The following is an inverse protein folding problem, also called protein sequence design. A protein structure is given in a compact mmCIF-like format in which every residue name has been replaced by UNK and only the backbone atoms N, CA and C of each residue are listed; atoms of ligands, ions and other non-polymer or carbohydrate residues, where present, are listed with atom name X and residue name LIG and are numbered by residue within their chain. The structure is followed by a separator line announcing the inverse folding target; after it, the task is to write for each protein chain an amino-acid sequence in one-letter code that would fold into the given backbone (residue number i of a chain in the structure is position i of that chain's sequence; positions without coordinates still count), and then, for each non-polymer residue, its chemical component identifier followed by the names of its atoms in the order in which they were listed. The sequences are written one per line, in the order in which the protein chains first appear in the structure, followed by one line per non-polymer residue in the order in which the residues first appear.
data_IF_215952581240
#
_entry.id   IF_215952581240
#
_cell.length_a   1.000
_cell.length_b   1.000
_cell.length_c   1.000
_cell.angle_alpha   90.00
_cell.angle_beta   90.00
_cell.angle_gamma   90.00
#
_symmetry.space_group_name_H-M   'P 1'
#
loop_
_entity.id
_entity.type
_entity.pdbx_description
1 polymer ?
#
# COMPACT_ATOMS: atom_id res chain seq x y z
N UNK A 1 0.61 19.35 -13.30
CA UNK A 1 -0.68 20.01 -12.78
C UNK A 1 -0.97 19.42 -11.40
N UNK A 2 -0.99 20.79 -10.22
CA UNK A 2 -1.61 20.04 -8.82
C UNK A 2 -2.68 19.77 -9.42
N UNK A 3 -2.58 18.38 -9.01
CA UNK A 3 -3.95 17.98 -8.74
C UNK A 3 -4.44 17.79 -7.31
N UNK A 4 -3.31 17.92 -6.41
CA UNK A 4 -4.00 17.85 -4.78
C UNK A 4 -4.64 19.11 -4.50
N UNK A 5 -4.55 20.25 -4.85
CA UNK A 5 -5.64 20.53 -4.60
C UNK A 5 -6.95 20.70 -5.25
N UNK A 6 -7.19 19.89 -6.38
CA UNK A 6 -7.98 19.22 -7.28
C UNK A 6 -8.81 18.30 -6.22
N UNK A 7 -7.90 17.72 -5.96
CA UNK A 7 -8.81 16.04 -4.94
C UNK A 7 -9.18 16.71 -3.82
N UNK A 8 -8.66 17.59 -3.08
CA UNK A 8 -8.75 18.05 -1.99
C UNK A 8 -10.07 18.48 -1.98
N UNK A 9 -10.53 19.59 -2.77
CA UNK A 9 -11.90 20.24 -3.43
C UNK A 9 -12.91 19.13 -3.22
N UNK A 10 -12.19 18.06 -4.42
CA UNK A 10 -13.10 16.78 -4.07
C UNK A 10 -13.77 16.12 -3.06
N UNK A 11 -12.81 15.90 -2.34
CA UNK A 11 -12.98 15.10 -0.84
C UNK A 11 -13.56 16.18 0.13
N UNK A 12 -13.36 17.26 0.06
CA UNK A 12 -14.33 18.47 1.37
C UNK A 12 -15.94 17.68 0.10
N UNK A 13 -16.18 18.61 -0.48
CA UNK A 13 -17.22 18.13 -2.04
C UNK A 13 -18.35 16.80 -1.27
N UNK A 14 -17.36 15.53 -1.58
CA UNK A 14 -17.98 14.19 -1.36
C UNK A 14 -18.37 13.92 0.43
N UNK A 15 -17.42 14.42 0.71
CA UNK A 15 -17.67 14.45 2.90
C UNK A 15 -19.01 15.23 3.05
N UNK A 16 -19.41 16.07 2.48
CA UNK A 16 -20.98 16.98 2.58
C UNK A 16 -21.90 16.34 1.77
N UNK A 17 -21.53 15.67 0.77
CA UNK A 17 -22.78 15.31 -0.51
C UNK A 17 -22.75 13.75 -0.39
N UNK A 18 -22.25 13.09 0.19
CA UNK A 18 -22.47 11.63 -0.03
C UNK A 18 -22.10 10.94 1.25
N UNK A 19 -23.22 10.68 2.36
CA UNK A 19 -23.68 10.54 3.59
C UNK A 19 -22.52 9.30 4.06
N UNK A 20 -22.17 8.03 3.40
CA UNK A 20 -21.53 7.44 3.75
C UNK A 20 -20.14 7.76 4.16
N UNK A 21 -19.52 8.20 3.20
CA UNK A 21 -18.14 9.32 3.28
C UNK A 21 -17.90 9.86 4.44
N UNK A 22 -19.57 11.01 4.48
CA UNK A 22 -19.51 12.25 5.71
C UNK A 22 -18.67 11.13 6.82
N UNK A 23 -19.79 10.12 7.14
CA UNK A 23 -20.15 9.54 8.35
C UNK A 23 -18.57 8.45 8.73
N UNK A 24 -18.03 7.74 7.38
CA UNK A 24 -17.23 6.92 8.29
C UNK A 24 -15.16 8.12 8.31
N UNK A 25 -15.57 9.29 7.58
CA UNK A 25 -14.18 10.13 7.87
C UNK A 25 -14.67 11.24 9.26
N UNK A 26 -16.06 11.26 10.09
CA UNK A 26 -16.33 11.91 10.80
C UNK A 26 -15.84 10.67 11.89
N UNK A 27 -16.27 9.71 11.86
CA UNK A 27 -16.03 8.41 12.64
C UNK A 27 -14.44 8.23 12.63
N UNK A 28 -13.50 8.24 11.47
CA UNK A 28 -12.51 8.04 11.74
C UNK A 28 -11.55 9.28 12.64
N UNK A 29 -12.23 10.61 12.67
CA UNK A 29 -11.83 11.65 12.94
C UNK A 29 -11.72 11.31 14.78
N UNK A 30 -12.59 10.25 15.19
CA UNK A 30 -12.55 10.00 16.45
C UNK A 30 -12.53 8.39 17.12
N UNK A 31 -11.51 7.95 16.15
CA UNK A 31 -11.06 7.58 16.09
C UNK A 31 -9.82 6.63 16.90
N UNK A 32 -9.56 6.13 18.03
CA UNK A 32 -8.94 5.34 19.30
C UNK A 32 -7.39 5.42 18.76
N UNK A 33 -6.78 5.60 19.03
CA UNK A 33 -4.93 5.49 18.38
C UNK A 33 -3.89 4.46 19.64
N UNK A 34 -3.41 3.38 19.50
CA UNK A 34 -2.28 3.10 20.54
C UNK A 34 -1.27 3.71 19.70
N UNK A 35 -0.03 3.55 20.07
CA UNK A 35 1.28 3.46 19.71
C UNK A 35 2.07 2.37 20.15
N UNK A 36 2.86 1.73 19.66
CA UNK A 36 3.43 0.64 19.71
C UNK A 36 4.84 0.76 19.27
N UNK A 37 5.77 0.16 20.07
CA UNK A 37 7.21 0.34 19.46
C UNK A 37 7.95 -1.19 19.53
N UNK A 38 8.30 -1.03 17.78
CA UNK A 38 9.19 -2.46 17.44
C UNK A 38 10.28 -2.46 17.15
N UNK A 39 11.28 -2.90 17.92
CA UNK A 39 12.69 -2.14 17.76
C UNK A 39 12.75 -0.73 17.40
N UNK A 40 13.44 -0.28 15.82
CA UNK A 40 13.39 1.19 15.76
C UNK A 40 11.98 1.47 15.05
N UNK A 41 11.05 0.82 14.97
CA UNK A 41 10.04 1.14 13.97
C UNK A 41 8.60 1.38 14.90
N UNK A 42 7.96 2.30 14.60
CA UNK A 42 6.77 3.22 15.53
C UNK A 42 5.55 2.77 14.33
N UNK A 43 4.79 1.52 15.32
CA UNK A 43 3.31 0.76 14.87
C UNK A 43 1.75 1.96 15.27
N UNK A 44 1.23 2.67 14.87
CA UNK A 44 -0.04 2.98 14.91
C UNK A 44 -1.39 2.16 14.88
N UNK A 45 -1.61 1.86 16.00
CA UNK A 45 -3.03 0.92 15.88
C UNK A 45 -3.96 1.85 15.59
N UNK A 46 -4.83 1.85 14.81
CA UNK A 46 -6.14 2.69 14.86
C UNK A 46 -7.35 2.17 15.11
N UNK A 47 -8.24 2.18 15.73
CA UNK A 47 -9.40 1.23 16.22
C UNK A 47 -10.59 2.04 15.28
N UNK A 48 -10.71 1.05 14.34
CA UNK A 48 -11.78 1.61 13.42
C UNK A 48 -13.06 0.72 13.02
N UNK A 49 -13.85 0.23 14.04
CA UNK A 49 -15.20 -0.28 13.47
C UNK A 49 -15.96 -0.41 12.21
N UNK A 50 -15.60 0.93 11.37
CA UNK A 50 -16.39 0.78 9.87
C UNK A 50 -15.54 0.52 9.18
N UNK A 51 -14.40 -0.03 9.12
CA UNK A 51 -13.70 -0.20 8.42
C UNK A 51 -13.76 -2.20 8.62
N UNK A 52 -14.76 -3.38 9.68
CA UNK A 52 -14.98 -4.43 9.44
C UNK A 52 -15.26 -4.99 8.53
N UNK A 53 -16.32 -4.19 7.45
CA UNK A 53 -16.55 -4.47 6.20
C UNK A 53 -15.86 -4.92 5.10
N UNK A 54 -14.85 -3.89 5.14
CA UNK A 54 -13.60 -3.92 4.11
C UNK A 54 -12.26 -4.74 4.87
N UNK A 55 -12.55 -5.31 5.85
CA UNK A 55 -10.97 -6.12 6.49
C UNK A 55 -11.44 -7.47 6.58
N UNK A 56 -12.91 -7.64 6.60
CA UNK A 56 -13.75 -9.33 6.52
C UNK A 56 -14.08 -9.43 4.93
N UNK A 57 -13.27 -8.55 4.01
CA UNK A 57 -13.38 -8.63 2.23
C UNK A 57 -13.41 -10.34 1.91
N UNK A 58 -13.57 -10.80 1.34
CA UNK A 58 -14.11 -11.88 0.64
C UNK A 58 -13.35 -12.18 -0.94
N UNK A 59 -12.58 -12.70 -0.73
CA UNK A 59 -11.80 -12.36 -2.19
C UNK A 59 -11.07 -13.43 -3.38
N UNK A 60 -11.76 -14.82 -2.51
CA UNK A 60 -11.68 -16.12 -3.34
C UNK A 60 -12.13 -16.29 -4.81
N UNK A 61 -12.30 -17.10 -5.48
CA UNK A 61 -12.54 -16.83 -7.09
C UNK A 61 -14.15 -16.78 -7.00
N UNK A 62 -14.83 -18.12 -6.44
CA UNK A 62 -15.82 -17.93 -5.87
C UNK A 62 -16.94 -16.65 -5.46
N UNK A 63 -16.53 -16.14 -4.54
CA UNK A 63 -17.14 -14.65 -4.28
C UNK A 63 -16.29 -13.62 -4.93
N UNK A 64 -15.63 -13.39 -5.86
CA UNK A 64 -15.16 -12.36 -6.77
C UNK A 64 -16.16 -12.63 -8.07
N UNK A 65 -16.22 -13.55 -8.47
CA UNK A 65 -17.49 -13.63 -9.61
C UNK A 65 -18.93 -13.71 -9.28
N UNK A 66 -18.85 -13.97 -7.99
CA UNK A 66 -20.46 -13.29 -7.54
C UNK A 66 -20.68 -12.19 -7.55
N UNK A 67 -20.12 -11.14 -7.11
CA UNK A 67 -19.97 -10.14 -6.80
C UNK A 67 -19.63 -9.27 -7.96
N UNK A 68 -20.67 -8.01 -7.71
CA UNK A 68 -20.64 -6.93 -8.39
C UNK A 68 -18.98 -5.93 -8.26
N UNK A 69 -18.52 -5.76 -9.19
CA UNK A 69 -17.39 -4.93 -8.71
C UNK A 69 -17.73 -3.75 -8.33
N UNK A 70 -17.21 -3.46 -7.11
CA UNK A 70 -17.44 -1.81 -6.55
C UNK A 70 -16.59 -0.67 -7.34
N UNK A 71 -15.52 -1.10 -8.11
CA UNK A 71 -14.84 -0.20 -8.66
C UNK A 71 -15.41 0.23 -9.94
N UNK A 72 -16.20 -0.40 -10.81
CA UNK A 72 -16.60 -0.16 -12.09
C UNK A 72 -17.73 1.30 -11.89
N UNK A 73 -18.13 1.42 -12.92
CA UNK A 73 -18.73 2.85 -12.52
C UNK A 73 -19.96 2.31 -12.68
N UNK A 74 -20.83 2.16 -13.15
CA UNK A 74 -22.11 0.85 -13.53
C UNK A 74 -22.60 0.84 -11.79
N UNK A 75 -21.41 0.10 -10.89
CA UNK A 75 -22.14 -0.57 -9.74
C UNK A 75 -21.90 0.42 -8.84
N UNK A 76 -21.29 1.61 -9.09
CA UNK A 76 -20.84 2.86 -7.90
C UNK A 76 -21.97 3.81 -7.83
N UNK A 77 -22.30 4.39 -6.78
CA UNK A 77 -23.75 5.08 -6.59
C UNK A 77 -23.37 6.61 -7.09
N UNK A 78 -24.50 6.92 -7.71
CA UNK A 78 -24.50 8.18 -8.34
C UNK A 78 -23.69 9.15 -7.68
N UNK A 79 -23.96 9.20 -6.46
CA UNK A 79 -22.94 10.30 -5.24
C UNK A 79 -21.53 10.05 -5.45
N UNK A 80 -21.10 8.99 -5.43
CA UNK A 80 -19.78 8.55 -5.84
C UNK A 80 -19.08 9.29 -6.74
N UNK A 81 -18.59 10.87 -6.72
CA UNK A 81 -17.99 11.33 -8.01
C UNK A 81 -16.51 11.17 -8.46
N UNK A 82 -16.21 11.32 -9.37
CA UNK A 82 -14.72 11.16 -10.15
C UNK A 82 -13.75 12.28 -10.53
N UNK A 83 -12.47 12.20 -10.51
CA UNK A 83 -11.79 13.08 -10.77
C UNK A 83 -11.09 12.21 -11.97
N UNK A 84 -11.39 12.50 -13.51
CA UNK A 84 -10.25 11.88 -14.71
C UNK A 84 -8.59 12.22 -14.14
N UNK A 85 -7.92 11.29 -14.33
CA UNK A 85 -6.62 11.46 -14.51
C UNK A 85 -5.81 10.57 -15.61
N UNK A 86 -4.88 11.22 -15.94
CA UNK A 86 -4.21 10.73 -17.16
C UNK A 86 -5.72 10.08 -18.51
N UNK A 87 -5.29 8.95 -19.10
CA UNK A 87 -6.50 8.64 -20.52
C UNK A 87 -7.38 7.55 -19.76
N UNK A 88 -6.86 6.98 -18.38
CA UNK A 88 -7.78 5.75 -18.13
C UNK A 88 -8.13 5.37 -16.90
N UNK A 89 -7.81 6.24 -15.39
CA UNK A 89 -7.77 6.52 -14.40
C UNK A 89 -8.90 7.37 -13.78
N UNK A 90 -9.64 6.89 -12.87
CA UNK A 90 -10.53 7.81 -11.92
C UNK A 90 -9.91 7.88 -10.93
N UNK A 91 -10.19 9.11 -10.37
CA UNK A 91 -9.81 9.39 -8.87
C UNK A 91 -10.62 9.67 -8.20
N UNK A 92 -10.80 8.94 -6.82
CA UNK A 92 -12.47 9.23 -6.14
C UNK A 92 -12.06 8.91 -4.61
N UNK A 93 -12.66 9.58 -3.64
CA UNK A 93 -13.09 9.23 -2.46
C UNK A 93 -12.99 7.60 -2.04
N UNK A 94 -11.91 7.32 -0.80
CA UNK A 94 -12.05 5.85 -0.47
C UNK A 94 -13.13 5.96 0.90
N UNK A 95 -14.71 5.18 0.58
CA UNK A 95 -15.51 5.78 1.82
C UNK A 95 -15.26 4.97 2.99
N UNK A 96 -14.56 4.27 2.73
CA UNK A 96 -14.04 3.19 3.95
C UNK A 96 -12.75 3.90 4.53
N UNK A 97 -12.51 5.27 4.77
CA UNK A 97 -11.08 5.40 5.40
C UNK A 97 -9.88 4.89 6.27
N UNK A 98 -9.05 5.14 5.67
CA UNK A 98 -7.63 4.83 6.94
C UNK A 98 -7.18 5.74 7.15
N UNK A 99 -7.26 6.53 6.32
CA UNK A 99 -6.21 8.11 6.33
C UNK A 99 -7.56 9.54 6.49
N UNK A 100 -6.67 10.48 6.96
CA UNK A 100 -7.75 11.45 6.97
C UNK A 100 -7.95 12.28 5.19
N UNK A 101 -6.73 12.01 4.79
CA UNK A 101 -7.16 11.80 2.97
C UNK A 101 -7.06 10.70 2.76
N UNK A 102 -8.15 9.86 1.99
CA UNK A 102 -8.08 8.45 1.63
C UNK A 102 -8.99 8.38 0.28
N UNK A 103 -7.83 7.98 -1.09
CA UNK A 103 -8.11 8.20 -2.33
C UNK A 103 -8.46 6.68 -2.73
N UNK A 104 -9.15 5.95 -4.23
CA UNK A 104 -9.49 5.07 -4.73
C UNK A 104 -8.83 5.82 -6.19
N UNK A 105 -8.37 5.33 -6.86
CA UNK A 105 -7.38 5.24 -7.81
C UNK A 105 -7.56 4.30 -8.59
N UNK A 106 -8.80 3.93 -9.79
CA UNK A 106 -9.18 2.78 -10.14
C UNK A 106 -8.88 2.92 -11.72
N UNK A 107 -8.62 1.90 -12.58
CA UNK A 107 -8.89 2.14 -13.72
C UNK A 107 -10.29 2.09 -14.46
N UNK A 108 -10.45 2.93 -15.67
CA UNK A 108 -12.20 2.78 -15.84
C UNK A 108 -12.20 1.76 -16.63
N UNK A 109 -11.34 0.77 -16.86
CA UNK A 109 -12.01 -0.45 -17.28
C UNK A 109 -11.73 -1.37 -16.27
N UNK A 110 -12.35 -2.53 -16.39
CA UNK A 110 -12.63 -3.71 -15.55
C UNK A 110 -11.14 -4.81 -16.37
N UNK A 111 -10.06 -4.32 -15.40
CA UNK A 111 -8.56 -5.29 -16.03
C UNK A 111 -8.16 -5.52 -14.59
N UNK A 112 -7.23 -7.33 -14.65
CA UNK A 112 -7.30 -7.04 -13.44
C UNK A 112 -5.76 -6.43 -12.77
N UNK A 113 -5.90 -6.36 -11.81
CA UNK A 113 -4.54 -6.18 -10.53
C UNK A 113 -3.50 -6.23 -11.18
N UNK A 114 -2.08 -5.50 -11.41
CA UNK A 114 -1.22 -5.52 -11.87
C UNK A 114 -0.33 -4.44 -11.83
N UNK A 115 0.75 -4.74 -11.37
CA UNK A 115 1.64 -3.74 -11.42
C UNK A 115 2.81 -3.41 -12.28
N UNK A 116 2.76 -4.60 -13.32
CA UNK A 116 3.98 -4.54 -14.57
C UNK A 116 3.43 -3.96 -15.06
N UNK A 117 3.86 -2.66 -15.81
CA UNK A 117 3.73 -1.67 -17.26
C UNK A 117 2.60 -0.57 -16.39
N UNK A 118 2.57 -0.20 -15.15
CA UNK A 118 1.26 0.52 -14.14
C UNK A 118 2.70 1.37 -13.33
N UNK A 119 3.81 0.95 -13.09
CA UNK A 119 4.78 1.12 -12.26
C UNK A 119 4.87 2.98 -13.27
N UNK A 120 5.54 3.29 -14.46
CA UNK A 120 5.07 4.41 -14.14
C UNK A 120 3.86 5.87 -14.22
N UNK A 121 3.10 4.78 -13.76
CA UNK A 121 1.74 5.72 -13.84
C UNK A 121 1.70 5.44 -12.18
N UNK A 122 1.98 4.75 -11.60
CA UNK A 122 2.32 5.33 -9.89
C UNK A 122 3.38 5.98 -9.83
N UNK A 123 4.12 6.21 -10.19
CA UNK A 123 5.13 7.22 -10.11
C UNK A 123 4.67 9.03 -10.74
N UNK A 124 4.14 8.79 -11.65
CA UNK A 124 3.23 10.09 -11.95
C UNK A 124 2.23 10.51 -11.49
N UNK A 125 1.82 9.35 -10.50
CA UNK A 125 0.34 9.65 -9.87
C UNK A 125 1.22 10.52 -8.66
N UNK A 126 2.21 10.07 -7.73
CA UNK A 126 2.77 10.48 -6.74
C UNK A 126 3.66 12.05 -7.10
N UNK A 127 3.87 11.92 -8.40
CA UNK A 127 4.55 13.16 -8.43
C UNK A 127 3.64 14.39 -8.57
N UNK A 128 2.22 14.19 -8.85
CA UNK A 128 0.94 14.91 -9.35
C UNK A 128 0.32 15.23 -7.93
N UNK A 129 0.44 13.87 -6.92
CA UNK A 129 -0.49 14.01 -5.43
C UNK A 129 0.76 14.03 -4.23
N UNK A 130 1.46 15.44 -4.43
CA UNK A 130 2.17 16.06 -3.58
C UNK A 130 2.39 15.63 -2.04
N UNK A 131 0.73 15.50 -1.74
CA UNK A 131 0.40 15.50 -0.26
C UNK A 131 0.18 14.16 0.11
N UNK A 132 0.43 13.80 -0.88
CA UNK A 132 0.13 11.89 -0.59
C UNK A 132 1.01 10.64 -1.00
N UNK A 133 1.22 9.42 0.06
CA UNK A 133 1.87 8.56 -0.30
C UNK A 133 0.67 7.43 -1.25
N UNK A 134 0.96 7.14 -2.69
CA UNK A 134 0.49 6.40 -3.49
C UNK A 134 1.05 5.29 -2.93
N UNK A 135 -0.02 3.81 -2.82
CA UNK A 135 0.27 2.83 -2.76
C UNK A 135 -0.65 1.52 -3.25
N UNK A 136 0.07 0.60 -3.86
CA UNK A 136 -0.21 -0.43 -4.87
C UNK A 136 -0.31 -1.90 -3.25
N UNK A 137 -1.84 -2.39 -3.26
CA UNK A 137 -1.78 -3.65 -2.89
C UNK A 137 -1.84 -4.66 -3.90
N UNK A 138 -0.64 -5.63 -4.04
CA UNK A 138 -1.19 -6.99 -5.01
C UNK A 138 -2.00 -7.88 -4.78
N UNK A 139 -2.51 -8.58 -6.37
CA UNK A 139 -3.78 -9.43 -5.70
C UNK A 139 -3.73 -10.49 -4.74
N UNK A 140 -2.52 -10.87 -4.46
CA UNK A 140 -2.26 -11.62 -3.23
C UNK A 140 -1.79 -11.18 -1.80
N UNK A 141 -1.44 -9.77 -2.11
CA UNK A 141 -1.05 -9.05 -0.88
C UNK A 141 -1.90 -7.71 0.06
N UNK A 142 -2.96 -8.17 -0.19
CA UNK A 142 -4.34 -7.54 0.76
C UNK A 142 -5.05 -6.51 -0.24
N UNK A 143 -5.20 -6.87 -1.74
CA UNK A 143 -6.07 -6.25 -2.36
C UNK A 143 -7.22 -6.49 -2.34
N UNK A 144 -8.42 -5.60 -2.48
CA UNK A 144 -9.87 -5.82 -1.99
C UNK A 144 -10.04 -5.94 -3.27
N UNK A 145 -9.85 -5.48 -3.96
CA UNK A 145 -10.80 -5.87 -5.58
C UNK A 145 -9.18 -6.35 -6.34
N UNK A 146 -8.94 -7.43 -6.33
CA UNK A 146 -7.85 -7.96 -7.03
C UNK A 146 -8.40 -8.14 -8.62
N UNK A 147 -9.41 -7.94 -8.88
CA UNK A 147 -10.30 -8.05 -10.44
C UNK A 147 -10.22 -7.13 -10.88
N UNK A 148 -9.37 -5.89 -10.26
CA UNK A 148 -9.87 -4.95 -11.14
C UNK A 148 -8.79 -3.63 -10.70
N UNK A 149 -8.02 -3.13 -11.69
CA UNK A 149 -6.43 -2.48 -11.35
C UNK A 149 -7.01 -1.39 -10.92
N UNK A 150 -5.87 -0.94 -9.72
CA UNK A 150 -6.14 0.39 -9.01
C UNK A 150 -4.98 0.72 -8.30
N UNK A 151 -4.56 2.00 -8.13
CA UNK A 151 -3.93 2.33 -6.69
C UNK A 151 -4.80 2.87 -5.86
N UNK A 152 -3.84 3.33 -4.33
CA UNK A 152 -5.07 3.99 -3.55
C UNK A 152 -3.58 5.14 -3.60
N UNK A 153 -4.25 6.03 -2.57
CA UNK A 153 -3.48 7.48 -1.79
C UNK A 153 -3.80 7.99 -0.50
N UNK A 154 -2.92 7.89 0.39
CA UNK A 154 -3.36 8.42 1.55
C UNK A 154 -2.72 10.02 1.84
N UNK A 155 -2.85 10.28 2.49
CA UNK A 155 -2.19 11.80 3.40
C UNK A 155 -0.71 11.27 3.66
N UNK A 156 0.38 12.10 3.53
CA UNK A 156 1.79 12.03 3.96
C UNK A 156 1.87 12.18 5.26
N UNK A 157 2.91 11.81 6.03
CA UNK A 157 2.88 11.60 7.57
C UNK A 157 2.15 10.97 8.87
N UNK A 158 1.12 9.74 8.02
CA UNK A 158 0.37 8.98 8.64
C UNK A 158 0.89 7.73 8.56
N UNK A 159 1.43 7.62 7.60
CA UNK A 159 2.66 5.51 7.77
C UNK A 159 3.80 6.05 8.24
N UNK A 160 4.05 6.03 9.45
CA UNK A 160 5.30 6.37 10.44
C UNK A 160 6.84 5.63 9.45
N UNK A 161 6.69 4.41 8.54
CA UNK A 161 7.44 4.21 8.22
C UNK A 161 8.38 5.00 6.84
N UNK A 162 7.39 6.10 6.31
CA UNK A 162 7.80 6.93 5.13
C UNK A 162 9.17 8.08 6.12
N UNK A 163 8.94 7.96 7.27
CA UNK A 163 9.64 8.71 7.65
C UNK A 163 11.03 8.17 8.35
N UNK A 164 10.68 6.74 9.15
CA UNK A 164 11.56 5.90 9.46
C UNK A 164 12.93 5.46 8.41
N UNK A 165 12.08 4.93 6.99
CA UNK A 165 13.04 4.67 5.68
C UNK A 165 14.31 5.63 5.85
N UNK A 166 13.76 6.85 6.25
CA UNK A 166 14.95 8.26 5.25
C UNK A 166 16.18 8.03 6.56
N UNK A 167 15.99 7.45 7.71
CA UNK A 167 17.07 6.88 8.65
C UNK A 167 17.54 5.78 9.08
N UNK A 168 16.66 5.38 8.40
CA UNK A 168 17.39 3.46 8.38
C UNK A 168 18.65 3.14 7.70
N UNK A 169 19.76 2.11 7.97
CA UNK A 169 20.21 2.04 7.12
C UNK A 169 20.12 1.47 6.09
N UNK A 170 20.17 1.64 4.72
CA UNK A 170 20.32 1.24 3.39
C UNK A 170 21.62 0.59 3.15
N UNK A 171 21.42 -0.61 3.03
CA UNK A 171 22.47 -1.77 2.15
C UNK A 171 22.40 -1.54 0.50
N UNK A 172 23.31 -0.86 0.30
CA UNK A 172 22.99 -0.76 -1.30
C UNK A 172 22.81 -1.89 -2.15
N UNK A 173 22.28 -1.80 -3.18
CA UNK A 173 22.08 -2.98 -4.30
C UNK A 173 22.96 -2.14 -5.64
N UNK A 174 22.58 -1.19 -5.89
CA UNK A 174 22.90 -0.54 -7.45
C UNK A 174 22.79 1.24 -7.02
N UNK A 175 23.35 1.74 -7.52
CA UNK A 175 23.41 3.34 -6.98
C UNK A 175 24.08 3.73 -8.36
N UNK A 176 24.02 5.02 -8.83
CA UNK A 176 23.91 6.01 -10.02
C UNK A 176 23.92 7.54 -9.83
N UNK A 177 23.90 8.27 -10.83
CA UNK A 177 23.99 9.66 -10.55
C UNK A 177 22.67 10.07 -10.28
N UNK A 178 21.70 9.04 -11.00
CA UNK A 178 20.17 9.35 -10.61
C UNK A 178 19.64 8.73 -9.57
N UNK A 179 20.21 8.47 -8.53
CA UNK A 179 19.88 7.61 -7.63
C UNK A 179 20.38 6.33 -7.32
N UNK A 180 19.65 5.78 -6.28
CA UNK A 180 19.91 4.15 -5.39
C UNK A 180 18.69 3.27 -5.82
N UNK A 181 19.03 1.99 -5.29
CA UNK A 181 18.43 0.86 -5.08
C UNK A 181 18.70 0.07 -3.90
N UNK A 182 18.30 -0.60 -2.41
CA UNK A 182 19.00 -0.47 -1.48
C UNK A 182 17.78 -1.60 -0.73
N UNK A 183 18.28 -1.98 0.06
CA UNK A 183 17.21 -3.04 1.38
C UNK A 183 17.48 -2.52 2.56
N UNK A 184 16.73 -2.76 3.23
CA UNK A 184 16.55 -2.44 5.20
C UNK A 184 15.80 -3.64 5.48
N UNK A 185 16.49 -4.09 6.62
CA UNK A 185 16.29 -5.24 7.44
C UNK A 185 16.09 -4.91 9.03
N UNK A 186 16.35 -3.91 9.60
CA UNK A 186 16.07 -3.08 10.76
C UNK A 186 14.98 -2.55 10.95
N UNK A 187 14.09 -2.44 9.83
CA UNK A 187 12.88 -1.51 10.38
C UNK A 187 11.44 -2.91 10.59
N UNK A 188 12.33 -4.07 11.47
CA UNK A 188 10.74 -5.13 11.99
C UNK A 188 10.37 -5.86 10.79
N UNK A 189 10.72 -5.22 9.37
CA UNK A 189 10.63 -6.43 7.79
C UNK A 189 10.95 -6.19 7.02
N UNK A 190 11.72 -7.16 6.43
CA UNK A 190 11.91 -7.16 5.01
C UNK A 190 11.57 -6.55 4.00
N UNK A 191 12.32 -5.11 3.42
CA UNK A 191 11.69 -3.98 2.18
C UNK A 191 13.09 -3.87 0.93
N UNK A 192 13.01 -3.49 0.73
CA UNK A 192 13.68 -2.54 -0.98
C UNK A 192 13.05 -1.12 -0.66
N UNK A 193 14.55 -0.40 -0.80
CA UNK A 193 13.96 1.32 -1.00
C UNK A 193 14.81 1.76 -2.05
N UNK A 194 13.94 2.51 -2.99
CA UNK A 194 14.46 2.88 -4.04
C UNK A 194 13.94 4.58 -4.05
N UNK A 195 15.38 5.55 -4.15
CA UNK A 195 15.41 6.50 -4.54
C UNK A 195 16.40 7.37 -5.25
N UNK A 196 15.12 8.22 -6.76
CA UNK A 196 15.25 8.54 -7.60
C UNK A 196 15.67 9.87 -7.65
N UNK A 197 16.20 10.74 -8.68
CA UNK A 197 16.23 12.22 -9.42
C UNK A 197 15.32 12.22 -10.79
N UNK A 198 15.14 10.63 -11.49
CA UNK A 198 14.43 10.74 -12.07
C UNK A 198 13.62 9.37 -12.38
N UNK A 199 12.21 9.74 -12.84
CA UNK A 199 11.31 8.83 -13.06
C UNK A 199 11.92 7.53 -13.78
N UNK A 200 12.38 7.63 -15.29
CA UNK A 200 13.38 6.65 -15.56
C UNK A 200 13.94 5.23 -14.93
N UNK A 201 15.03 5.99 -13.59
CA UNK A 201 15.36 5.86 -13.43
C UNK A 201 14.48 4.63 -12.06
N UNK A 202 13.70 5.40 -11.54
CA UNK A 202 13.15 4.56 -10.41
C UNK A 202 11.90 3.16 -10.91
N UNK A 203 11.63 3.71 -12.52
CA UNK A 203 11.16 2.65 -13.41
C UNK A 203 11.84 1.47 -13.21
N UNK A 204 13.29 1.77 -13.77
CA UNK A 204 14.18 0.54 -14.45
C UNK A 204 14.19 -0.03 -12.94
N UNK A 205 14.61 0.45 -11.54
CA UNK A 205 15.03 0.09 -10.39
C UNK A 205 13.87 -0.74 -9.97
N UNK A 206 12.42 -0.38 -10.00
CA UNK A 206 11.64 -1.29 -9.52
C UNK A 206 11.39 -2.35 -10.70
N UNK A 207 11.15 -2.33 -12.04
CA UNK A 207 10.90 -3.11 -12.84
C UNK A 207 12.08 -4.41 -12.62
N UNK A 208 13.26 -4.21 -13.09
CA UNK A 208 14.56 -5.15 -12.65
C UNK A 208 14.33 -5.47 -11.00
N UNK A 209 13.93 -5.19 -9.59
CA UNK A 209 13.35 -5.72 -8.70
C UNK A 209 11.90 -6.67 -9.14
N UNK A 210 11.08 -6.44 -9.34
CA UNK A 210 9.68 -6.91 -9.57
C UNK A 210 10.25 -8.31 -10.78
N UNK A 211 11.30 -8.43 -11.19
CA UNK A 211 11.27 -9.12 -12.51
C UNK A 211 12.17 -10.89 -11.27
N UNK A 212 13.31 -10.48 -10.63
CA UNK A 212 13.68 -11.06 -9.63
C UNK A 212 12.85 -11.63 -8.81
N UNK A 213 11.59 -10.98 -7.96
CA UNK A 213 11.17 -11.70 -7.19
C UNK A 213 10.44 -12.97 -7.30
N UNK A 214 10.10 -13.85 -6.76
CA UNK A 214 9.36 -15.36 -6.72
C UNK A 214 8.20 -14.87 -7.32
N UNK A 215 7.53 -15.84 -8.28
CA UNK A 215 6.34 -15.50 -8.58
C UNK A 215 5.25 -16.72 -8.37
N UNK A 216 3.83 -16.51 -7.64
CA UNK A 216 3.41 -18.02 -6.82
C UNK A 216 2.80 -18.48 -7.82
N UNK A 217 2.66 -19.95 -7.65
CA UNK A 217 2.16 -20.60 -8.74
C UNK A 217 0.93 -20.40 -9.12
N UNK A 218 0.21 -19.81 -10.35
CA UNK A 218 -0.64 -19.59 -10.85
C UNK A 218 -0.81 -18.12 -10.44
N UNK A 219 -0.01 -17.32 -10.31
CA UNK A 219 -0.40 -15.78 -10.35
C UNK A 219 0.47 -15.25 -11.74
N UNK A 220 0.19 -14.26 -12.03
CA UNK A 220 0.61 -13.33 -13.09
C UNK A 220 2.03 -12.54 -12.55
N UNK A 221 1.86 -12.33 -11.10
CA UNK A 221 3.30 -11.08 -10.78
C UNK A 221 3.42 -11.61 -9.04
N UNK A 222 5.03 -11.12 -8.56
CA UNK A 222 4.91 -11.52 -7.72
C UNK A 222 3.97 -10.85 -6.17
N UNK A 223 4.50 -11.40 -4.84
CA UNK A 223 3.68 -11.17 -4.53
C UNK A 223 3.87 -9.90 -3.36
N UNK A 224 3.70 -8.60 -3.53
CA UNK A 224 3.86 -7.21 -3.32
C UNK A 224 3.02 -6.20 -2.83
N UNK A 225 3.69 -5.07 -1.66
CA UNK A 225 3.25 -3.96 -1.19
C UNK A 225 3.94 -3.00 -1.87
N UNK A 226 3.58 -1.70 -2.16
CA UNK A 226 4.44 -0.74 -2.77
C UNK A 226 4.02 0.56 -2.10
N UNK A 227 4.71 1.62 -1.63
CA UNK A 227 4.33 2.85 -1.65
C UNK A 227 5.46 3.70 -2.81
N UNK A 228 5.18 4.80 -2.63
CA UNK A 228 5.50 5.80 -3.41
C UNK A 228 4.93 7.15 -3.20
N UNK A 229 5.70 7.53 -3.47
CA UNK A 229 6.15 9.23 -3.22
C UNK A 229 7.17 10.03 -3.61
N UNK A 230 6.42 11.32 -3.90
CA UNK A 230 7.75 12.50 -4.42
C UNK A 230 8.01 13.30 -3.12
N UNK A 231 8.99 13.04 -3.12
CA UNK A 231 10.01 14.30 -1.93
C UNK A 231 10.04 15.55 -2.41
N UNK A 232 9.24 16.61 -2.10
CA UNK A 232 9.47 17.92 -2.85
C UNK A 232 10.74 18.71 -1.85
N UNK A 233 11.08 18.25 -0.71
CA UNK A 233 12.32 18.86 0.16
C UNK A 233 13.73 18.43 -1.11
N UNK A 234 13.79 16.89 -1.06
CA UNK A 234 15.26 16.11 -1.77
C UNK A 234 15.04 16.44 -3.65
N UNK A 235 13.73 16.51 -3.89
CA UNK A 235 13.38 17.00 -5.23
C UNK A 235 13.57 15.16 -5.82
N UNK A 236 13.19 13.99 -5.11
CA UNK A 236 13.33 12.97 -5.81
C UNK A 236 12.03 12.11 -5.55
N UNK A 237 11.77 10.65 -6.45
CA UNK A 237 11.20 10.00 -6.33
C UNK A 237 11.29 8.77 -4.75
N UNK A 238 10.65 8.85 -4.15
CA UNK A 238 10.57 7.53 -2.95
C UNK A 238 9.52 6.59 -2.93
N UNK A 239 10.40 5.47 -3.12
CA UNK A 239 9.33 4.22 -3.29
C UNK A 239 10.09 2.96 -2.56
N UNK A 240 9.02 2.30 -1.84
CA UNK A 240 9.32 0.79 -0.93
C UNK A 240 8.77 -0.01 -1.41
N UNK A 241 9.38 -1.01 -1.49
CA UNK A 241 8.81 -2.42 -1.65
C UNK A 241 8.92 -3.30 -0.69
N UNK A 242 7.39 -3.91 -0.59
CA UNK A 242 7.50 -5.28 0.29
C UNK A 242 7.53 -6.15 -0.29
N UNK A 243 8.51 -7.15 0.00
CA UNK A 243 8.18 -8.56 -0.91
C UNK A 243 7.28 -9.70 0.17
N UNK A 244 6.07 -10.10 -0.51
CA UNK A 244 5.47 -11.15 0.91
C UNK A 244 5.71 -12.84 0.44
N UNK A 245 5.33 -13.13 1.38
CA UNK A 245 5.27 -14.23 1.10
C UNK A 245 3.68 -14.76 1.10
N UNK A 246 2.82 -14.68 1.73
CA UNK A 246 1.98 -14.99 2.42
C UNK A 246 0.40 -13.96 2.30
N UNK A 247 -0.48 -13.68 1.97
CA UNK A 247 -1.80 -13.00 1.44
C UNK A 247 -2.07 -12.78 3.10
N UNK A 248 -2.33 -13.83 4.16
CA UNK A 248 -2.78 -13.61 5.71
C UNK A 248 -2.19 -14.11 6.41
N UNK A 249 -1.78 -13.77 7.81
CA UNK A 249 -1.50 -14.37 8.90
C UNK A 249 -1.90 -15.79 9.46
N UNK A 250 -1.38 -16.91 9.73
CA UNK A 250 -1.98 -17.84 9.96
C UNK A 250 -3.36 -17.61 11.30
N UNK A 251 -2.66 -16.64 12.14
CA UNK A 251 -4.12 -16.08 13.45
C UNK A 251 -4.56 -15.16 12.96
N UNK A 252 -5.31 -15.18 11.53
CA UNK A 252 -6.60 -14.08 10.96
C UNK A 252 -7.63 -15.03 10.94
N UNK A 253 -8.25 -14.39 11.71
CA UNK A 253 -9.46 -14.84 12.32
C UNK A 253 -10.31 -13.93 12.75
N UNK A 254 -11.36 -14.35 13.92
CA UNK A 254 -12.30 -13.61 14.94
C UNK A 254 -12.57 -14.81 16.12
N UNK A 255 -12.16 -16.12 15.89
CA UNK A 255 -11.93 -16.59 17.26
C UNK A 255 -11.25 -16.70 18.03
N UNK A 256 -11.56 -17.29 19.08
CA UNK A 256 -9.92 -17.14 20.47
C UNK A 256 -8.60 -17.53 19.71
N UNK A 257 -7.75 -16.53 20.09
CA UNK A 257 -6.44 -16.30 19.99
C UNK A 257 -6.20 -15.86 18.37
N UNK A 258 -7.06 -14.92 18.06
CA UNK A 258 -6.96 -14.62 16.21
C UNK A 258 -7.54 -13.37 16.38
N UNK A 259 -6.88 -12.27 15.30
CA UNK A 259 -7.31 -11.35 14.99
C UNK A 259 -7.74 -11.09 13.66
N UNK A 260 -8.67 -10.08 13.37
CA UNK A 260 -9.36 -9.82 12.25
C UNK A 260 -8.58 -8.69 11.77
N UNK A 261 -7.22 -9.03 11.50
CA UNK A 261 -5.94 -7.93 10.64
C UNK A 261 -5.62 -8.86 9.68
N UNK A 262 -6.03 -8.21 8.22
CA UNK A 262 -5.16 -8.44 7.22
C UNK A 262 -3.91 -7.29 6.72
N UNK A 263 -2.94 -7.74 6.57
CA UNK A 263 -2.31 -6.59 6.64
C UNK A 263 -1.75 -6.51 4.98
N UNK A 264 -1.78 -5.21 4.58
CA UNK A 264 -1.57 -4.60 3.53
C UNK A 264 -0.88 -3.11 3.53
N UNK A 265 -0.30 -2.09 2.60
CA UNK A 265 0.46 -1.13 2.54
C UNK A 265 0.39 -0.22 3.66
N UNK A 266 -1.19 -0.22 4.18
CA UNK A 266 -0.95 0.59 5.11
C UNK A 266 -0.59 0.01 6.73
N UNK A 267 -0.76 -1.33 6.93
CA UNK A 267 -0.06 -2.10 7.98
C UNK A 267 1.10 -1.85 7.97
N UNK A 268 2.03 -2.29 6.41
CA UNK A 268 3.38 -2.38 6.12
C UNK A 268 3.89 -1.31 6.00
N UNK A 269 3.00 -0.06 6.26
CA UNK A 269 3.71 1.72 6.16
C UNK A 269 3.89 1.61 7.73
N UNK A 270 3.25 0.89 9.02
CA UNK A 270 3.16 1.06 10.18
C UNK A 270 1.84 1.38 10.45
N UNK A 271 0.88 1.77 9.89
CA UNK A 271 -0.54 2.08 10.26
C UNK A 271 -1.28 1.02 10.59
N UNK A 272 -1.44 0.62 11.00
CA UNK A 272 -2.74 -0.81 11.57
C UNK A 272 -4.21 -0.61 11.36
N UNK A 273 -4.59 -0.32 11.30
CA UNK A 273 -6.49 -0.59 10.76
C UNK A 273 -6.90 -1.79 11.79
N UNK A 274 -7.25 -1.53 12.67
CA UNK A 274 -7.94 -2.96 13.32
C UNK A 274 -9.96 -2.39 13.93
N UNK A 275 -10.48 -3.23 13.36
CA UNK A 275 -11.78 -2.84 13.56
C UNK A 275 -12.51 -3.56 14.47
N UNK A 276 -11.90 -4.29 15.12
CA UNK A 276 -11.89 -5.10 16.23
C UNK A 276 -11.59 -4.65 17.81
N UNK A 277 -12.38 -4.39 18.81
CA UNK A 277 -11.85 -3.44 19.70
C UNK A 277 -10.95 -4.53 20.70
N UNK A 278 -11.16 -5.99 20.56
CA UNK A 278 -10.58 -6.70 21.45
C UNK A 278 -8.97 -6.82 20.91
N UNK A 279 -9.21 -6.32 19.54
CA UNK A 279 -7.76 -7.00 18.65
C UNK A 279 -6.81 -5.37 19.12
N UNK A 280 -7.42 -4.37 19.09
CA UNK A 280 -7.22 -3.00 19.57
C UNK A 280 -6.35 -3.27 20.97
N UNK A 281 -7.07 -3.23 21.85
CA UNK A 281 -6.80 -3.59 23.22
C UNK A 281 -5.85 -4.95 23.14
N UNK A 282 -5.74 -5.41 22.57
CA UNK A 282 -4.69 -6.64 22.69
C UNK A 282 -3.49 -7.04 22.28
N UNK A 283 -3.37 -6.72 20.85
CA UNK A 283 -2.17 -6.74 20.37
C UNK A 283 -0.97 -5.91 20.68
N UNK A 284 0.35 -6.64 20.89
CA UNK A 284 1.36 -6.25 20.95
C UNK A 284 3.04 -6.34 19.87
N UNK A 285 3.78 -5.66 20.91
CA UNK A 285 4.76 -5.39 19.55
C UNK A 285 5.08 -6.83 18.92
N UNK A 286 5.33 -7.51 20.07
CA UNK A 286 5.67 -8.99 19.56
C UNK A 286 4.94 -10.16 18.56
N UNK A 287 3.04 -9.71 18.66
CA UNK A 287 2.12 -10.38 17.93
C UNK A 287 2.48 -9.85 16.40
N UNK A 288 2.73 -8.51 16.66
CA UNK A 288 2.78 -8.09 14.98
C UNK A 288 3.85 -8.15 14.23
N UNK A 289 5.21 -8.30 15.53
CA UNK A 289 6.73 -8.79 14.61
C UNK A 289 6.38 -10.51 14.11
N UNK A 290 5.52 -11.44 14.76
CA UNK A 290 5.21 -12.76 13.93
C UNK A 290 4.61 -12.61 13.17
N UNK A 291 2.89 -11.41 12.97
CA UNK A 291 2.69 -11.28 11.37
C UNK A 291 3.70 -11.15 10.51
N UNK A 292 4.80 -10.01 10.91
CA UNK A 292 5.65 -9.47 9.52
C UNK A 292 6.60 -10.52 9.28
N UNK A 293 7.28 -11.36 10.63
CA UNK A 293 8.04 -12.42 10.44
C UNK A 293 7.10 -13.45 9.14
N UNK A 294 5.57 -13.63 9.24
CA UNK A 294 5.15 -15.00 8.95
C UNK A 294 4.43 -14.45 6.87
N UNK A 295 4.43 -12.85 7.21
CA UNK A 295 3.96 -12.49 5.71
C UNK A 295 4.73 -12.03 4.61
N UNK A 296 6.14 -11.12 5.31
CA UNK A 296 7.40 -10.63 4.83
C UNK A 296 8.41 -12.09 4.41
N UNK A 297 9.07 -12.04 3.33
CA UNK A 297 10.39 -12.39 2.96
C UNK A 297 11.18 -12.99 4.20
N UNK A 298 11.63 -13.90 4.31
CA UNK A 298 12.67 -14.49 5.24
C UNK A 298 13.89 -14.01 4.49
N UNK A 299 15.02 -13.80 5.59
CA UNK A 299 16.55 -13.69 5.37
C UNK A 299 17.26 -14.29 4.47
N UNK A 300 16.47 -15.43 4.43
CA UNK A 300 17.63 -17.08 3.25
C UNK A 300 16.85 -16.02 1.91
N UNK A 301 15.69 -15.76 1.79
CA UNK A 301 14.71 -15.54 0.72
C UNK A 301 15.45 -14.10 -0.20
N UNK A 302 15.29 -13.07 0.56
CA UNK A 302 15.81 -11.53 0.77
C UNK A 302 17.50 -12.20 0.29
N UNK A 303 18.30 -12.70 0.36
CA UNK A 303 19.60 -12.46 -0.08
C UNK A 303 19.60 -13.41 -1.17
N UNK A 304 18.67 -14.34 -1.67
CA UNK A 304 18.58 -15.06 -3.11
C UNK A 304 18.18 -13.50 -3.86
N UNK A 305 17.29 -13.04 -3.64
CA UNK A 305 17.11 -11.79 -4.41
C UNK A 305 18.05 -10.90 -4.90
N UNK A 306 18.73 -10.60 -3.48
CA UNK A 306 20.04 -9.50 -3.30
C UNK A 306 20.83 -10.43 -3.96
N UNK A 307 21.74 -11.16 -4.42
CA UNK A 307 22.65 -11.91 -5.25
C UNK A 307 22.60 -12.24 -6.42
N UNK A 308 21.15 -12.50 -6.95
CA UNK A 308 20.40 -12.10 -8.06
C UNK A 308 20.46 -10.73 -8.92
N UNK A 309 20.43 -9.66 -7.80
CA UNK A 309 20.58 -8.68 -8.09
C UNK A 309 21.56 -7.73 -8.67
N UNK A 310 22.72 -7.86 -8.12
CA UNK A 310 24.24 -8.28 -8.03
C UNK A 310 24.84 -8.93 -9.21
N UNK A 311 24.42 -10.06 -9.49
CA UNK A 311 25.19 -10.55 -10.37
C UNK A 311 24.53 -10.42 -11.77
N UNK A 312 23.90 -9.65 -12.32
CA UNK A 312 23.09 -9.00 -13.46
C UNK A 312 23.40 -7.36 -13.69
N UNK A 313 24.54 -6.95 -12.50
CA UNK A 313 25.06 -5.87 -13.03
C UNK A 313 26.43 -6.04 -13.27
N UNK A 314 27.24 -7.44 -13.23
CA UNK A 314 28.37 -7.52 -14.15
C UNK A 314 28.41 -7.71 -15.10
N UNK A 315 27.25 -8.02 -16.14
CA UNK A 315 26.97 -7.93 -17.66
C UNK A 315 26.49 -6.95 -18.65
N UNK A 316 26.44 -5.73 -17.82
CA UNK A 316 26.15 -4.47 -18.31
C UNK A 316 26.98 -3.14 -18.27
#
# INVERSE_FOLDING_TARGET
MDYSGVVNKLIAKQLRGWDLAGRNYAALSQASVRVLQLGDSTIRLQYNPERRQSSAAAIDKKSLARRKCFLCSEHQPARQKAILWGSHYKIQVNPYPIFKRHLTIADMHHVPQHLSGRVGDMLSLARDLLDYVVFYNGPQSGASAPDHAHFQAGSKGEMPLCDEVLHATTHLLADSDEGFIGYVDELGRSLFTIETTTMRAAERYALRLLDLLPVPEGCDEPMVNVLCWWDTTDSVWRMVVFPRLKHRPACYGSGPGQWLVSPACAEMGGLWAIPEEKDFNSLTPEDIQAMYNELCMNRQDLNRVISSYNHHLEYL
#
